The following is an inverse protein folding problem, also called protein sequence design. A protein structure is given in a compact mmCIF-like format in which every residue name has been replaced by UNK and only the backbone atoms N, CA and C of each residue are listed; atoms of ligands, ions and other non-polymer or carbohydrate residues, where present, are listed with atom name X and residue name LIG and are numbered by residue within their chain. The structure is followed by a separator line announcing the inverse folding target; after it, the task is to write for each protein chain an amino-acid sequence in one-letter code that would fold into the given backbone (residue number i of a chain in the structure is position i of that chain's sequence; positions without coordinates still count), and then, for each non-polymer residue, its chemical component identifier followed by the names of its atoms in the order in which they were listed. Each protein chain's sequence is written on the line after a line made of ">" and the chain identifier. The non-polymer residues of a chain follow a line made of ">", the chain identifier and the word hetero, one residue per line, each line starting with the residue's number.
data_IF_262593232924
#
_entry.id   IF_262593232924
#
_cell.length_a   1.000
_cell.length_b   1.000
_cell.length_c   1.000
_cell.angle_alpha   90.00
_cell.angle_beta   90.00
_cell.angle_gamma   90.00
#
_symmetry.space_group_name_H-M   'P 1'
#
loop_
_entity.id
_entity.type
_entity.pdbx_description
1 polymer ?
#
# COMPACT_ATOMS: atom_id res chain seq x y z
N UNK A 1 -11.58 8.30 20.07
CA UNK A 1 -10.70 8.66 19.43
C UNK A 1 -9.46 7.41 19.15
N UNK A 2 -9.17 6.59 19.87
CA UNK A 2 -8.01 5.87 19.63
C UNK A 2 -8.21 4.86 18.81
N UNK A 3 -9.75 4.00 18.47
CA UNK A 3 -9.89 3.72 16.97
C UNK A 3 -9.65 4.32 15.80
N UNK A 4 -10.20 5.29 15.61
CA UNK A 4 -10.11 5.95 14.37
C UNK A 4 -8.55 6.37 14.22
N UNK A 5 -7.78 6.95 15.06
CA UNK A 5 -6.46 7.15 14.79
C UNK A 5 -5.73 5.39 14.69
N UNK A 6 -5.79 4.36 14.82
CA UNK A 6 -5.46 3.12 14.60
C UNK A 6 -6.00 3.02 13.49
N UNK A 7 -6.93 2.69 12.91
CA UNK A 7 -7.51 2.65 11.36
C UNK A 7 -6.86 3.76 10.44
N UNK A 8 -6.59 4.55 10.61
CA UNK A 8 -5.97 5.38 9.89
C UNK A 8 -4.15 5.08 9.96
N UNK A 9 -3.75 4.58 10.62
CA UNK A 9 -2.11 4.73 10.90
C UNK A 9 -1.78 3.23 10.24
N UNK A 10 -2.99 2.13 10.34
CA UNK A 10 -2.38 0.69 9.58
C UNK A 10 -3.15 0.87 8.03
N UNK A 11 -4.46 1.53 7.59
CA UNK A 11 -4.42 2.12 6.35
C UNK A 11 -3.56 2.71 5.49
N UNK A 12 -2.69 3.89 6.24
CA UNK A 12 -1.30 4.82 5.90
C UNK A 12 -0.20 3.79 5.95
N UNK A 13 0.29 3.13 6.67
CA UNK A 13 1.26 2.19 6.76
C UNK A 13 1.04 1.11 6.03
N UNK A 14 0.06 0.14 5.64
CA UNK A 14 -0.41 -0.82 4.43
C UNK A 14 0.41 0.13 3.12
N UNK A 15 -0.36 0.81 3.01
CA UNK A 15 -0.73 1.54 1.56
C UNK A 15 1.04 1.90 1.30
N UNK A 16 1.58 2.35 2.05
CA UNK A 16 3.34 3.11 2.21
C UNK A 16 4.27 1.67 1.89
N UNK A 17 3.46 0.53 2.59
CA UNK A 17 4.38 -0.73 2.29
C UNK A 17 4.42 -1.27 1.22
N UNK A 18 2.95 -1.05 0.75
CA UNK A 18 2.76 -1.70 -0.77
C UNK A 18 3.70 -0.78 -1.89
N UNK A 19 3.82 0.38 -1.56
CA UNK A 19 4.18 1.38 -2.55
C UNK A 19 5.93 1.45 -2.45
N UNK A 20 6.55 1.56 -1.00
CA UNK A 20 7.33 1.12 -1.40
C UNK A 20 8.23 -0.09 -2.20
N UNK A 21 7.12 -1.40 -2.18
CA UNK A 21 7.55 -2.95 -2.88
C UNK A 21 7.39 -2.75 -4.29
N UNK A 22 6.33 -2.14 -4.98
CA UNK A 22 6.02 -1.40 -6.27
C UNK A 22 7.31 -0.62 -6.89
N UNK A 23 7.97 0.43 -6.03
CA UNK A 23 8.91 0.98 -5.99
C UNK A 23 10.52 -0.01 -6.54
N UNK A 24 10.46 -0.60 -5.75
CA UNK A 24 11.58 -1.84 -5.50
C UNK A 24 11.45 -2.20 -6.55
N UNK A 25 10.31 -3.60 -7.07
CA UNK A 25 10.53 -3.58 -8.16
C UNK A 25 10.57 -3.60 -9.40
N UNK A 26 10.17 -2.39 -9.44
CA UNK A 26 9.99 -1.36 -10.88
C UNK A 26 11.79 -0.75 -10.79
N UNK A 27 12.57 -0.23 -9.85
CA UNK A 27 13.41 0.46 -10.06
C UNK A 27 14.61 -0.46 -9.91
N UNK A 28 14.37 -1.56 -9.62
CA UNK A 28 15.75 -2.65 -9.59
C UNK A 28 16.07 -3.15 -10.69
N UNK A 29 17.46 -2.63 -11.61
CA UNK A 29 18.05 -3.27 -12.98
C UNK A 29 17.75 -4.67 -13.34
N UNK A 30 17.64 -5.37 -14.14
CA UNK A 30 17.64 -6.96 -14.78
C UNK A 30 19.08 -7.41 -14.57
N UNK A 31 19.82 -6.43 -14.40
CA UNK A 31 21.44 -6.72 -14.51
C UNK A 31 22.13 -6.86 -12.91
N UNK A 32 21.30 -5.90 -11.85
CA UNK A 32 21.06 -5.92 -10.64
C UNK A 32 20.96 -7.57 -10.44
N UNK A 33 19.95 -8.02 -10.57
CA UNK A 33 19.33 -9.15 -10.60
C UNK A 33 20.03 -10.28 -10.40
N UNK A 34 20.59 -10.41 -12.18
CA UNK A 34 21.39 -11.18 -12.66
C UNK A 34 22.62 -11.52 -11.92
N UNK A 35 23.51 -10.66 -11.67
CA UNK A 35 24.72 -10.51 -10.76
C UNK A 35 24.14 -11.52 -9.05
N UNK A 36 23.24 -11.28 -8.24
CA UNK A 36 22.85 -11.50 -7.29
C UNK A 36 22.72 -12.97 -7.50
N UNK A 37 21.41 -13.52 -8.82
CA UNK A 37 21.72 -14.95 -9.40
C UNK A 37 22.81 -15.63 -9.26
N UNK A 38 23.83 -14.81 -10.02
CA UNK A 38 25.38 -15.42 -10.38
C UNK A 38 26.03 -15.41 -9.00
N UNK A 39 26.14 -14.86 -7.97
CA UNK A 39 26.43 -14.85 -6.71
C UNK A 39 25.80 -15.68 -5.48
N UNK A 40 24.85 -16.47 -6.45
CA UNK A 40 23.93 -18.03 -5.36
C UNK A 40 23.25 -17.32 -4.76
N UNK A 41 23.06 -15.76 -4.44
CA UNK A 41 22.02 -15.06 -3.08
C UNK A 41 20.46 -15.72 -3.53
N UNK A 42 19.82 -16.52 -2.77
CA UNK A 42 18.21 -16.90 -2.63
C UNK A 42 17.28 -15.62 -3.36
N UNK A 43 17.96 -14.11 -3.00
CA UNK A 43 17.03 -13.00 -3.18
C UNK A 43 17.14 -13.05 -4.85
N UNK A 44 18.27 -13.10 -5.22
CA UNK A 44 17.87 -12.82 -7.06
C UNK A 44 17.45 -14.05 -7.52
N UNK A 45 17.21 -14.51 -7.25
CA UNK A 45 16.43 -16.20 -7.86
C UNK A 45 14.85 -15.54 -7.42
N UNK A 46 14.09 -15.58 -6.58
CA UNK A 46 13.39 -15.10 -6.20
C UNK A 46 12.59 -13.96 -6.82
N UNK A 47 13.59 -12.26 -7.08
CA UNK A 47 13.26 -11.25 -7.83
C UNK A 47 12.86 -11.80 -9.39
N UNK A 48 14.29 -12.38 -9.93
CA UNK A 48 14.41 -13.14 -11.45
C UNK A 48 12.57 -13.48 -11.89
N UNK A 49 12.52 -14.64 -10.63
CA UNK A 49 10.69 -15.03 -11.19
C UNK A 49 9.61 -14.02 -10.72
N UNK A 50 10.02 -12.77 -10.17
CA UNK A 50 9.17 -11.80 -9.67
C UNK A 50 8.81 -10.87 -10.81
N UNK A 51 10.46 -11.54 -11.80
CA UNK A 51 10.34 -9.68 -12.47
C UNK A 51 9.77 -10.52 -13.91
N UNK A 52 10.02 -12.24 -14.05
CA UNK A 52 9.09 -12.70 -15.60
C UNK A 52 7.65 -12.86 -15.62
N UNK A 53 7.16 -12.49 -14.87
CA UNK A 53 5.95 -12.09 -14.70
C UNK A 53 4.99 -10.77 -13.95
N UNK A 54 6.17 -9.62 -13.94
CA UNK A 54 5.71 -8.55 -13.26
C UNK A 54 4.07 -8.01 -12.67
N UNK A 55 3.48 -8.37 -13.90
CA UNK A 55 2.18 -7.63 -13.62
C UNK A 55 1.16 -8.14 -12.27
N UNK A 56 2.12 -10.03 -12.33
CA UNK A 56 1.52 -10.60 -11.01
C UNK A 56 1.39 -9.85 -9.19
N UNK A 57 2.83 -9.66 -9.17
CA UNK A 57 3.13 -9.07 -8.00
C UNK A 57 2.47 -7.51 -7.91
N UNK A 58 2.60 -6.91 -8.91
CA UNK A 58 2.08 -5.34 -9.09
C UNK A 58 0.93 -5.40 -8.94
N UNK A 59 -0.08 -6.39 -9.71
CA UNK A 59 -1.68 -6.60 -9.60
C UNK A 59 -2.11 -6.91 -7.81
N UNK A 60 -1.09 -7.90 -7.30
CA UNK A 60 -1.06 -8.14 -5.56
C UNK A 60 -1.42 -7.02 -5.00
N UNK A 61 0.02 -6.58 -5.10
CA UNK A 61 0.09 -5.22 -4.43
C UNK A 61 -1.24 -4.22 -4.08
N UNK A 62 -1.61 -3.60 -5.56
CA UNK A 62 -2.85 -2.89 -5.28
C UNK A 62 -3.71 -3.50 -5.86
N UNK A 63 -4.00 -4.49 -5.33
CA UNK A 63 -5.49 -5.33 -4.33
C UNK A 63 -5.26 -5.23 -3.23
N UNK A 64 -3.61 -5.13 -2.20
CA UNK A 64 -4.02 -4.95 -1.10
C UNK A 64 -3.87 -3.37 -0.68
N UNK A 65 -3.50 -2.74 -1.17
CA UNK A 65 -3.49 -1.50 -1.20
C UNK A 65 -5.27 -0.81 -1.32
N UNK A 66 -6.18 -1.45 -2.33
CA UNK A 66 -7.49 -1.65 -2.64
C UNK A 66 -7.93 -2.10 -1.12
N UNK A 67 -8.15 -2.74 -0.90
CA UNK A 67 -8.17 -3.61 0.48
C UNK A 67 -8.33 -2.55 1.48
N UNK A 68 -6.48 -2.33 1.72
CA UNK A 68 -6.38 -1.03 3.49
C UNK A 68 -6.93 0.12 3.04
N UNK A 69 -7.18 1.38 1.29
CA UNK A 69 -7.83 2.15 1.25
C UNK A 69 -9.47 1.70 2.00
N UNK A 70 -10.31 0.71 1.64
CA UNK A 70 -11.54 0.38 1.45
C UNK A 70 -11.72 0.00 3.22
N UNK A 71 -11.04 -0.95 3.87
CA UNK A 71 -11.34 -1.04 5.28
C UNK A 71 -10.66 -0.06 6.45
N UNK A 72 -9.79 0.53 5.77
CA UNK A 72 -9.17 1.98 6.11
C UNK A 72 -10.35 3.00 6.64
N UNK A 73 -11.14 3.08 5.45
CA UNK A 73 -11.79 4.12 5.05
C UNK A 73 -13.58 4.00 5.49
N UNK A 74 -13.58 2.88 5.59
CA UNK A 74 -15.20 1.92 6.30
C UNK A 74 -14.65 1.83 7.88
N UNK A 75 -13.34 1.69 8.46
CA UNK A 75 -13.41 1.80 9.39
C UNK A 75 -12.95 3.17 10.54
N UNK A 76 -12.50 3.75 9.51
CA UNK A 76 -12.23 5.41 9.87
C UNK A 76 -14.33 5.91 10.32
N UNK A 77 -14.72 6.02 8.82
CA UNK A 77 -15.81 6.46 8.52
C UNK A 77 -16.77 6.11 10.25
N UNK A 78 -17.03 4.97 9.78
CA UNK A 78 -17.81 4.15 11.37
C UNK A 78 -16.77 5.09 12.58
N UNK A 79 -16.25 4.84 13.23
CA UNK A 79 -15.89 5.45 14.21
C UNK A 79 -16.19 7.53 13.91
N UNK A 80 -16.09 7.74 12.93
CA UNK A 80 -16.08 8.82 12.52
C UNK A 80 -17.67 9.43 12.90
N UNK A 81 -18.93 8.27 12.23
CA UNK A 81 -19.89 8.44 13.05
C UNK A 81 -20.57 8.17 14.44
N UNK A 82 -19.65 7.41 14.55
CA UNK A 82 -19.71 7.62 16.72
C UNK A 82 -19.41 8.44 17.10
N UNK A 83 -18.29 8.88 16.62
CA UNK A 83 -18.00 10.39 17.35
C UNK A 83 -18.46 11.87 17.31
N UNK A 84 -18.85 12.00 16.11
CA UNK A 84 -19.08 13.16 15.28
C UNK A 84 -20.64 13.50 14.73
N UNK A 85 -21.10 12.13 14.95
CA UNK A 85 -22.66 12.22 13.82
C UNK A 85 -22.27 11.74 12.14
N UNK A 86 -23.44 11.71 11.34
CA UNK A 86 -23.72 11.10 10.24
C UNK A 86 -23.06 12.45 9.59
N UNK A 87 -22.73 13.72 9.29
CA UNK A 87 -22.57 14.60 8.48
C UNK A 87 -21.09 14.32 8.19
N UNK A 88 -20.30 13.92 9.24
CA UNK A 88 -19.16 14.07 9.16
C UNK A 88 -18.09 12.65 8.51
N UNK A 89 -19.39 11.93 8.34
CA UNK A 89 -18.86 10.15 7.73
C UNK A 89 -17.72 10.67 6.35
N UNK A 90 -18.85 11.49 5.58
CA UNK A 90 -18.57 11.77 3.84
C UNK A 90 -17.08 12.81 4.10
N UNK A 91 -17.27 14.06 5.08
CA UNK A 91 -15.81 14.41 4.77
C UNK A 91 -14.83 13.77 5.26
N UNK A 92 -14.87 13.01 6.43
CA UNK A 92 -13.86 12.15 6.75
C UNK A 92 -13.62 10.95 5.91
N UNK A 93 -14.58 10.58 5.77
CA UNK A 93 -13.79 9.60 4.20
C UNK A 93 -13.21 9.99 2.78
N UNK A 94 -13.93 11.11 2.35
CA UNK A 94 -13.28 11.96 1.33
C UNK A 94 -11.98 12.52 1.66
N UNK A 95 -11.34 13.14 3.00
CA UNK A 95 -10.24 13.62 3.51
C UNK A 95 -9.00 12.20 3.74
N UNK A 96 -9.27 10.90 4.24
CA UNK A 96 -8.41 10.08 4.33
C UNK A 96 -8.67 9.29 3.40
N UNK A 97 -9.19 9.14 2.22
CA UNK A 97 -8.98 9.11 1.00
C UNK A 97 -8.08 9.29 0.32
N UNK A 98 -8.38 10.87 0.48
CA UNK A 98 -7.05 12.07 -0.54
C UNK A 98 -5.86 11.87 0.26
N UNK A 99 -5.77 11.42 1.56
CA UNK A 99 -4.51 11.40 2.49
C UNK A 99 -3.85 10.32 2.20
N UNK A 100 -4.42 8.95 1.50
CA UNK A 100 -3.54 7.86 1.63
C UNK A 100 -3.80 7.58 -0.29
N UNK A 101 -4.32 8.67 -1.19
CA UNK A 101 -3.71 8.84 -2.51
C UNK A 101 -2.51 9.98 -2.45
N UNK A 102 -2.19 10.31 -1.62
CA UNK A 102 -1.11 11.43 -1.72
C UNK A 102 0.16 10.23 -1.41
N UNK A 103 0.07 9.88 0.16
CA UNK A 103 0.89 9.12 0.31
C UNK A 103 1.62 8.18 -0.05
N UNK A 104 0.79 7.47 -0.83
CA UNK A 104 0.89 5.81 -1.14
C UNK A 104 0.76 5.72 -2.91
N UNK A 105 0.39 6.78 -3.54
CA UNK A 105 0.59 6.93 -4.76
C UNK A 105 1.31 7.87 -5.58
N UNK A 106 1.57 9.34 -4.86
CA UNK A 106 2.30 10.34 -5.48
C UNK A 106 3.71 10.33 -4.85
N UNK A 107 3.88 10.18 -3.63
CA UNK A 107 5.44 10.46 -2.82
C UNK A 107 6.01 9.47 -3.35
N UNK A 108 6.36 8.12 -3.19
CA UNK A 108 6.60 7.13 -3.27
C UNK A 108 7.21 6.91 -5.25
#
# INVERSE_FOLDING_TARGET
>A
MGGLLLYISIALGISFLCSIWEAVILSTSVSHIEVMVQEGKRVGRMMEKLRENVDQPIAAILTLNTIAHTVGAAGAGAQATAVFGNEFFGIISAVLTLLILIFSEIIP
#
